data_IF_209007200951
#
_entry.id   IF_209007200951
#
_cell.length_a   1.000
_cell.length_b   1.000
_cell.length_c   1.000
_cell.angle_alpha   90.00
_cell.angle_beta   90.00
_cell.angle_gamma   90.00
#
_symmetry.space_group_name_H-M   'P 1'
#
loop_
_entity.id
_entity.type
_entity.pdbx_description
1 polymer ?
#
# COMPACT_ATOMS: atom_id res chain seq x y z
N UNK A 1 -31.54 -29.04 -25.34
CA UNK A 1 -31.80 -27.68 -24.09
C UNK A 1 -30.25 -27.66 -23.35
N UNK A 2 -29.83 -28.69 -22.83
CA UNK A 2 -28.40 -28.81 -21.85
C UNK A 2 -27.60 -27.85 -22.31
N UNK A 3 -27.21 -27.80 -23.44
CA UNK A 3 -26.54 -26.89 -24.62
C UNK A 3 -26.25 -25.65 -24.09
N UNK A 4 -28.17 -24.83 -24.48
CA UNK A 4 -28.32 -23.26 -24.58
C UNK A 4 -28.22 -23.21 -22.63
N UNK A 5 -28.07 -24.26 -21.93
CA UNK A 5 -28.56 -23.68 -20.31
C UNK A 5 -26.51 -23.46 -19.85
N UNK A 6 -26.16 -24.38 -20.83
CA UNK A 6 -24.75 -24.21 -20.71
C UNK A 6 -23.79 -22.60 -20.74
N UNK A 7 -24.24 -22.26 -21.87
CA UNK A 7 -23.96 -21.03 -22.85
C UNK A 7 -24.64 -20.12 -21.65
N UNK A 8 -25.50 -20.00 -21.43
CA UNK A 8 -26.24 -19.21 -20.40
C UNK A 8 -25.13 -18.89 -19.21
N UNK A 9 -25.13 -19.79 -18.40
CA UNK A 9 -24.44 -20.10 -16.86
C UNK A 9 -22.99 -18.98 -17.60
N UNK A 10 -22.63 -19.71 -18.47
CA UNK A 10 -21.10 -19.44 -18.86
C UNK A 10 -20.95 -17.32 -19.00
N UNK A 11 -22.07 -17.09 -19.57
CA UNK A 11 -22.63 -15.70 -19.70
C UNK A 11 -22.71 -14.71 -18.40
N UNK A 12 -23.31 -15.60 -17.48
CA UNK A 12 -23.55 -14.90 -16.10
C UNK A 12 -22.01 -14.77 -14.97
N UNK A 13 -21.50 -15.88 -15.44
CA UNK A 13 -19.71 -15.84 -14.99
C UNK A 13 -18.99 -14.73 -15.70
N UNK A 14 -19.41 -14.27 -16.88
CA UNK A 14 -18.55 -13.37 -17.59
C UNK A 14 -19.42 -11.99 -16.60
N UNK A 15 -20.33 -12.01 -16.40
CA UNK A 15 -21.25 -10.75 -16.24
C UNK A 15 -20.65 -10.08 -14.65
N UNK A 16 -20.36 -11.39 -13.95
CA UNK A 16 -19.78 -11.38 -12.46
C UNK A 16 -18.80 -11.07 -12.43
N UNK A 17 -17.28 -11.30 -13.25
CA UNK A 17 -16.26 -10.96 -13.32
C UNK A 17 -15.72 -9.63 -13.69
N UNK A 18 -16.89 -9.22 -14.86
CA UNK A 18 -16.65 -7.80 -15.16
C UNK A 18 -17.20 -6.69 -14.13
N UNK A 19 -18.33 -7.49 -13.72
CA UNK A 19 -18.69 -6.40 -12.41
C UNK A 19 -17.78 -6.34 -11.36
N UNK A 20 -17.21 -7.22 -10.89
CA UNK A 20 -16.14 -7.41 -9.58
C UNK A 20 -14.97 -6.59 -10.56
N UNK A 21 -14.38 -7.00 -11.24
CA UNK A 21 -12.81 -5.87 -11.80
C UNK A 21 -13.34 -4.21 -11.71
N UNK A 22 -14.60 -4.14 -11.91
CA UNK A 22 -15.03 -2.18 -11.29
C UNK A 22 -15.03 -1.82 -10.29
N UNK A 23 -15.20 -2.84 -9.15
CA UNK A 23 -15.68 -2.36 -7.78
C UNK A 23 -13.94 -2.42 -7.06
N UNK A 24 -13.22 -3.52 -7.51
CA UNK A 24 -11.81 -3.78 -7.48
C UNK A 24 -10.68 -2.91 -7.57
N UNK A 25 -10.99 -1.93 -8.94
CA UNK A 25 -10.30 -0.99 -9.00
C UNK A 25 -10.41 0.12 -8.43
N UNK A 26 -11.89 0.23 -7.50
CA UNK A 26 -11.87 1.74 -6.96
C UNK A 26 -11.57 0.89 -5.34
N UNK A 27 -11.23 -0.16 -4.57
CA UNK A 27 -10.63 -0.16 -3.77
C UNK A 27 -9.32 -0.51 -3.98
N UNK A 28 -8.90 -0.77 -4.50
CA UNK A 28 -7.17 -0.78 -5.23
C UNK A 28 -6.81 0.28 -5.05
N UNK A 29 -7.35 1.20 -6.01
CA UNK A 29 -7.25 3.02 -5.99
C UNK A 29 -7.13 3.47 -4.72
N UNK A 30 -8.37 3.12 -3.87
CA UNK A 30 -8.43 3.87 -1.96
C UNK A 30 -7.18 3.35 -1.48
N UNK A 31 -6.68 1.96 -1.78
CA UNK A 31 -5.62 1.13 -0.91
C UNK A 31 -4.15 2.06 -1.63
N UNK A 32 -4.17 2.36 -2.68
CA UNK A 32 -2.88 3.17 -3.18
C UNK A 32 -2.99 3.94 -2.27
N UNK A 33 -3.80 5.25 -2.54
CA UNK A 33 -3.68 6.38 -2.27
C UNK A 33 -3.47 6.31 -0.50
N UNK A 34 -4.50 5.55 0.44
CA UNK A 34 -4.41 5.53 1.47
C UNK A 34 -2.63 4.98 1.96
N UNK A 35 -2.13 3.96 1.14
CA UNK A 35 -0.23 3.71 1.28
C UNK A 35 0.32 4.94 1.07
N UNK A 36 -0.32 6.06 -0.34
CA UNK A 36 0.77 7.36 -0.41
C UNK A 36 0.44 8.13 0.75
N UNK A 37 -0.69 8.84 1.42
CA UNK A 37 -0.89 9.12 2.74
C UNK A 37 -0.20 8.63 3.87
N UNK A 38 0.23 7.53 3.87
CA UNK A 38 0.58 6.97 5.07
C UNK A 38 2.35 7.46 4.90
N UNK A 39 2.84 7.15 3.83
CA UNK A 39 3.79 7.56 3.58
C UNK A 39 4.37 9.59 3.40
N UNK A 40 3.17 10.07 3.56
CA UNK A 40 3.99 11.36 3.37
C UNK A 40 3.69 11.74 4.89
N UNK A 41 2.45 11.15 5.97
CA UNK A 41 2.92 11.27 7.17
C UNK A 41 3.74 10.96 7.91
N UNK A 42 4.17 9.39 7.40
CA UNK A 42 5.34 9.25 7.92
C UNK A 42 6.99 10.03 7.62
N UNK A 43 6.85 10.61 6.89
CA UNK A 43 7.79 11.15 6.43
C UNK A 43 7.71 12.82 7.42
N UNK A 44 6.51 13.38 7.60
CA UNK A 44 6.34 14.27 8.45
C UNK A 44 6.65 14.21 9.84
N UNK A 45 5.95 12.69 10.55
CA UNK A 45 6.50 12.10 11.63
C UNK A 45 8.65 12.48 11.81
N UNK A 46 8.67 11.94 10.78
CA UNK A 46 10.80 11.98 10.95
C UNK A 46 10.85 13.40 11.07
N UNK A 47 10.74 14.59 10.11
CA UNK A 47 10.79 15.97 10.36
C UNK A 47 10.70 16.34 12.02
N UNK A 48 9.51 15.82 12.24
CA UNK A 48 9.63 16.22 13.47
C UNK A 48 10.06 15.59 14.70
N UNK A 49 10.17 14.40 14.42
CA UNK A 49 11.29 13.63 15.23
C UNK A 49 12.30 14.55 15.08
N UNK A 50 13.10 15.16 13.72
CA UNK A 50 14.28 15.78 13.85
C UNK A 50 14.20 16.79 14.40
N UNK A 51 13.65 17.90 14.02
CA UNK A 51 13.18 19.58 14.94
C UNK A 51 13.17 19.64 15.97
N UNK A 52 12.77 17.62 16.95
CA UNK A 52 12.26 17.99 18.34
C UNK A 52 13.86 17.86 18.68
N UNK A 53 14.89 16.69 18.19
CA UNK A 53 16.26 16.72 18.49
C UNK A 53 16.90 18.29 18.08
N UNK A 54 16.66 18.60 17.30
CA UNK A 54 17.81 19.45 16.78
C UNK A 54 17.25 21.04 18.08
N UNK A 55 15.95 21.32 18.46
CA UNK A 55 15.23 22.05 19.55
C UNK A 55 16.57 21.55 20.71
N UNK A 56 16.67 20.07 21.15
CA UNK A 56 17.04 19.48 22.35
C UNK A 56 18.55 19.99 22.51
N UNK A 57 19.38 19.63 21.30
CA UNK A 57 20.65 19.53 21.15
C UNK A 57 20.75 21.85 21.75
N UNK A 58 20.11 22.22 21.06
CA UNK A 58 19.89 23.55 21.65
C UNK A 58 19.70 24.44 22.54
N UNK A 59 18.70 23.55 23.26
CA UNK A 59 18.84 23.42 24.80
C UNK A 59 19.24 23.23 25.70
N UNK A 60 20.42 21.92 25.48
CA UNK A 60 21.55 21.27 26.11
C UNK A 60 22.25 22.23 26.02
N UNK A 61 22.66 23.03 24.88
CA UNK A 61 24.07 24.01 24.29
C UNK A 61 23.74 25.38 25.59
N UNK A 62 22.49 25.74 25.51
CA UNK A 62 21.79 26.40 26.54
C UNK A 62 22.40 26.81 28.31
N UNK A 63 21.72 25.28 28.13
CA UNK A 63 21.74 25.24 29.82
C UNK A 63 23.80 24.78 29.74
N UNK A 64 24.50 24.41 28.85
CA UNK A 64 25.88 24.29 29.49
C UNK A 64 26.49 25.27 29.08
N UNK A 65 26.18 26.32 28.64
CA UNK A 65 26.86 27.96 28.51
C UNK A 65 26.42 28.82 29.64
N UNK A 66 25.17 28.36 30.09
CA UNK A 66 24.56 29.15 31.47
C UNK A 66 25.34 28.27 32.47
N UNK A 67 25.64 27.08 33.05
CA UNK A 67 26.34 27.09 33.89
C UNK A 67 28.11 27.03 33.66
N UNK A 68 28.76 26.97 32.70
CA UNK A 68 30.27 27.61 32.13
C UNK A 68 29.84 29.26 32.80
N UNK A 69 28.92 29.70 32.26
CA UNK A 69 28.70 31.45 32.59
C UNK A 69 28.91 31.40 34.09
N UNK A 70 27.96 31.13 34.80
CA UNK A 70 27.60 30.48 36.17
C UNK A 70 28.94 30.30 36.83
N UNK A 71 29.81 29.36 37.06
CA UNK A 71 31.33 28.63 37.10
C UNK A 71 31.84 30.14 36.53
N UNK A 72 32.62 30.63 35.42
CA UNK A 72 32.98 32.00 35.63
C UNK A 72 33.00 33.08 36.70
N UNK A 73 31.53 33.62 36.64
CA UNK A 73 31.09 34.43 37.98
C UNK A 73 31.24 34.08 38.68
N UNK A 74 31.36 32.73 39.31
CA UNK A 74 31.57 32.03 40.75
C UNK A 74 33.30 32.94 41.20
N UNK A 75 33.60 32.09 39.95
CA UNK A 75 35.03 32.55 40.37
C UNK A 75 35.72 34.03 40.68
N UNK A 76 35.04 35.15 39.63
CA UNK A 76 35.41 36.27 39.75
C UNK A 76 34.82 36.85 41.35
N UNK A 77 33.49 36.30 41.83
CA UNK A 77 33.12 36.89 42.88
C UNK A 77 34.22 36.12 43.87
N UNK A 78 34.80 35.14 43.91
CA UNK A 78 35.84 34.70 44.57
C UNK A 78 37.13 35.74 44.74
N UNK A 79 37.49 36.20 43.87
CA UNK A 79 38.38 37.10 43.62
C UNK A 79 38.41 38.69 44.24
N UNK A 80 36.53 38.85 43.86
CA UNK A 80 35.91 40.16 44.67
C UNK A 80 36.16 39.60 46.17
N UNK A 81 35.77 38.61 46.23
CA UNK A 81 35.36 38.51 48.31
C UNK A 81 37.09 38.51 48.83
N UNK A 82 37.80 37.89 48.03
CA UNK A 82 39.40 38.15 48.36
C UNK A 82 39.90 39.71 48.70
N UNK A 83 39.72 40.53 47.48
CA UNK A 83 39.96 41.58 47.19
C UNK A 83 39.55 42.47 48.75
N UNK A 84 38.13 42.27 48.74
CA UNK A 84 37.43 42.89 49.77
C UNK A 84 37.96 42.74 51.25
N UNK A 85 38.24 41.35 51.58
CA UNK A 85 38.66 40.59 52.54
C UNK A 85 40.50 40.99 52.91
N UNK A 86 41.65 41.73 51.89
CA UNK A 86 42.30 42.12 52.04
C UNK A 86 42.54 43.59 52.30
N UNK A 87 41.62 44.49 51.82
CA UNK A 87 41.40 45.67 51.81
C UNK A 87 40.72 46.27 53.20
N UNK A 88 40.15 44.84 53.90
CA UNK A 88 39.56 45.00 55.30
C UNK A 88 40.68 44.84 56.71
N UNK A 89 41.25 43.84 56.09
CA UNK A 89 42.56 43.36 56.69
C UNK A 89 43.96 44.57 56.61
N UNK A 90 43.89 45.32 56.21
CA UNK A 90 45.19 46.26 55.80
C UNK A 90 44.51 47.81 56.94
N UNK A 91 43.24 48.04 57.00
CA UNK A 91 42.79 49.25 57.30
C UNK A 91 43.27 50.28 56.49
N UNK A 92 43.07 50.52 55.60
CA UNK A 92 43.05 51.30 54.30
C UNK A 92 42.10 51.51 53.89
N UNK A 93 41.15 52.41 54.07
CA UNK A 93 39.94 53.06 53.64
C UNK A 93 40.40 54.33 52.59
N UNK A 94 40.54 54.19 51.36
CA UNK A 94 39.48 54.79 50.86
C UNK A 94 39.16 53.99 49.16
N UNK A 95 40.38 54.12 48.23
CA UNK A 95 40.39 53.67 47.24
C UNK A 95 40.38 52.62 46.77
N UNK A 96 41.11 51.40 47.05
CA UNK A 96 41.27 49.95 46.93
C UNK A 96 39.58 49.81 47.08
N UNK A 97 39.44 49.92 48.45
CA UNK A 97 38.43 49.43 48.83
C UNK A 97 37.15 50.00 48.10
N UNK A 98 36.92 50.91 47.44
CA UNK A 98 35.78 51.38 46.27
C UNK A 98 35.58 50.88 44.93
N UNK A 99 37.39 50.72 45.09
CA UNK A 99 37.29 49.85 43.36
C UNK A 99 36.94 48.38 43.60
N UNK A 100 36.80 48.12 44.59
CA UNK A 100 36.66 46.16 44.61
C UNK A 100 35.10 46.23 44.98
N UNK A 101 33.73 47.20 45.57
CA UNK A 101 32.66 47.80 45.91
C UNK A 101 32.07 47.77 44.35
N UNK A 102 32.17 48.71 43.39
CA UNK A 102 32.34 49.41 42.34
C UNK A 102 32.35 48.06 41.41
N UNK A 103 33.78 46.90 41.26
CA UNK A 103 34.14 46.05 40.30
C UNK A 103 32.53 44.82 40.86
N UNK A 104 32.28 44.66 42.31
CA UNK A 104 31.33 43.67 42.96
C UNK A 104 29.79 44.28 42.19
N UNK A 105 29.66 45.14 41.97
CA UNK A 105 28.25 45.76 41.69
C UNK A 105 28.10 45.27 40.51
N UNK A 106 29.32 45.77 39.39
CA UNK A 106 29.00 45.75 38.03
C UNK A 106 28.91 44.04 37.62
N UNK A 107 29.67 43.35 38.50
CA UNK A 107 29.38 41.76 38.74
C UNK A 107 28.01 41.24 38.53
N UNK A 108 27.30 41.68 39.56
CA UNK A 108 26.15 41.21 39.92
C UNK A 108 25.02 41.99 38.90
N UNK A 109 25.24 43.16 38.53
CA UNK A 109 24.26 43.55 37.34
C UNK A 109 24.78 42.84 35.80
N UNK A 110 25.87 42.55 35.45
CA UNK A 110 26.06 41.59 34.73
C UNK A 110 25.74 40.31 34.66
N UNK A 111 25.96 39.74 36.03
CA UNK A 111 25.35 38.22 36.13
C UNK A 111 23.61 38.01 36.13
N UNK A 112 23.22 39.09 36.91
CA UNK A 112 21.76 39.16 37.01
C UNK A 112 20.89 38.95 35.22
N UNK A 113 22.15 40.09 34.38
CA UNK A 113 21.24 40.24 33.18
C UNK A 113 21.66 39.01 32.32
N UNK A 114 22.69 38.33 32.24
CA UNK A 114 22.85 36.70 31.66
C UNK A 114 21.98 35.94 32.32
N UNK A 115 22.05 36.09 33.87
CA UNK A 115 21.35 34.95 34.26
C UNK A 115 19.61 34.98 33.64
N UNK A 116 19.22 36.53 32.97
CA UNK A 116 17.54 36.41 33.06
C UNK A 116 17.38 36.30 31.48
N UNK A 117 18.57 36.79 30.50
CA UNK A 117 18.15 36.38 29.18
C UNK A 117 18.85 34.67 28.82
N UNK A 118 19.30 33.82 29.50
CA UNK A 118 19.70 32.62 29.05
C UNK A 118 18.35 31.90 29.99
N UNK A 119 17.69 32.32 31.32
CA UNK A 119 16.42 31.69 30.94
C UNK A 119 15.67 31.86 30.44
N UNK A 120 15.05 32.92 29.91
CA UNK A 120 14.44 33.28 28.72
C UNK A 120 14.65 32.40 27.64
N UNK A 121 15.47 32.53 27.11
CA UNK A 121 15.75 31.81 26.01
C UNK A 121 15.84 30.21 26.22
N UNK A 122 16.12 29.78 27.14
CA UNK A 122 16.03 28.54 27.90
C UNK A 122 14.16 28.04 27.73
N UNK A 123 13.44 28.95 28.65
CA UNK A 123 11.82 28.34 28.08
C UNK A 123 11.71 28.95 27.51
N UNK A 124 12.02 29.86 25.93
CA UNK A 124 11.04 29.74 24.86
C UNK A 124 11.64 28.85 24.21
N UNK A 125 12.64 28.04 24.40
CA UNK A 125 13.39 26.65 23.40
C UNK A 125 12.03 25.19 24.37
N UNK A 126 12.02 25.64 25.78
CA UNK A 126 11.12 24.52 26.37
C UNK A 126 9.39 24.37 25.77
N UNK A 127 8.98 25.74 25.83
CA UNK A 127 7.94 25.85 25.49
C UNK A 127 7.68 25.22 23.81
N UNK A 128 8.44 26.06 22.89
CA UNK A 128 8.11 25.05 21.56
C UNK A 128 9.24 23.81 21.31
N UNK A 129 9.71 23.26 22.48
CA UNK A 129 9.59 21.57 22.35
C UNK A 129 8.67 21.36 22.60
N UNK A 130 8.05 21.50 23.66
CA UNK A 130 6.82 20.57 24.35
C UNK A 130 5.36 20.91 22.99
N UNK A 131 5.32 21.81 22.76
CA UNK A 131 4.26 21.98 21.53
C UNK A 131 4.44 21.09 20.29
N UNK A 132 5.93 20.68 19.51
CA UNK A 132 6.77 19.80 18.92
C UNK A 132 6.31 18.15 19.09
N UNK A 133 6.49 18.01 20.63
CA UNK A 133 5.97 16.86 21.62
C UNK A 133 4.33 16.76 21.29
N UNK A 134 3.26 17.41 21.10
CA UNK A 134 2.03 17.44 21.23
C UNK A 134 1.46 17.54 19.81
N UNK A 135 2.37 17.97 18.76
CA UNK A 135 2.32 17.85 17.33
C UNK A 135 2.44 16.23 16.87
N UNK A 136 4.14 15.70 17.31
CA UNK A 136 4.42 14.44 17.19
C UNK A 136 3.72 13.57 17.70
N UNK A 137 3.04 13.08 18.62
CA UNK A 137 1.86 12.28 19.86
C UNK A 137 0.47 12.77 18.83
N UNK A 138 0.22 13.49 18.35
CA UNK A 138 -0.86 13.40 17.14
C UNK A 138 -0.63 13.11 15.61
N UNK A 139 0.53 13.12 15.49
CA UNK A 139 0.85 12.71 13.72
C UNK A 139 1.12 11.44 13.84
N UNK A 140 1.60 10.80 15.14
CA UNK A 140 2.07 9.52 16.08
C UNK A 140 0.57 8.78 15.69
N UNK A 141 -0.48 9.61 16.46
CA UNK A 141 -2.00 8.59 16.18
C UNK A 141 -2.47 8.28 15.10
N UNK A 142 -2.29 9.80 13.87
CA UNK A 142 -3.12 9.64 12.38
C UNK A 142 -2.06 9.11 11.74
N UNK A 143 -1.24 8.19 11.95
CA UNK A 143 -0.65 7.55 11.45
C UNK A 143 -1.25 5.78 11.82
N UNK A 144 -1.43 5.74 12.74
CA UNK A 144 -1.26 4.10 13.38
C UNK A 144 -3.08 3.93 12.89
N UNK A 145 -4.01 5.46 12.67
CA UNK A 145 -5.29 4.95 12.32
C UNK A 145 -5.13 4.77 10.82
N UNK A 146 -4.43 5.65 10.35
CA UNK A 146 -4.49 5.36 8.65
C UNK A 146 -4.01 4.07 8.00
N UNK A 147 -2.75 3.51 9.55
CA UNK A 147 -2.58 1.91 8.87
C UNK A 147 -3.70 1.17 9.28
N UNK A 148 -4.39 1.59 10.40
CA UNK A 148 -5.65 0.29 10.67
C UNK A 148 -6.37 0.70 9.35
N UNK A 149 -7.03 1.73 8.71
CA UNK A 149 -8.10 2.15 7.61
C UNK A 149 -7.43 1.20 6.64
N UNK A 150 -5.84 1.40 6.22
CA UNK A 150 -5.52 0.71 5.44
C UNK A 150 -5.91 -0.69 5.38
N UNK A 151 -5.29 -1.60 6.86
CA UNK A 151 -5.50 -2.89 6.84
C UNK A 151 -6.86 -3.57 6.54
N UNK A 152 -7.87 -2.83 6.67
CA UNK A 152 -9.32 -2.97 6.91
C UNK A 152 -9.56 -2.71 5.46
N UNK A 153 -9.25 -1.79 4.51
CA UNK A 153 -9.59 -1.73 3.44
C UNK A 153 -8.89 -3.06 2.46
N UNK A 154 -7.85 -3.24 2.67
CA UNK A 154 -6.84 -4.45 2.43
C UNK A 154 -7.84 -5.41 2.65
N UNK A 155 -8.38 -5.90 3.82
CA UNK A 155 -9.34 -7.26 4.38
C UNK A 155 -9.96 -7.26 3.85
N UNK A 156 -10.84 -5.99 3.08
CA UNK A 156 -12.41 -5.99 2.97
C UNK A 156 -12.09 -6.36 0.91
N UNK A 157 -10.90 -6.22 0.50
CA UNK A 157 -10.46 -6.37 -0.55
C UNK A 157 -10.07 -7.94 -0.68
N UNK A 158 -9.52 -8.49 0.14
CA UNK A 158 -9.71 -9.82 0.04
C UNK A 158 -11.01 -10.98 -0.03
N UNK A 159 -11.75 -10.10 1.24
CA UNK A 159 -13.05 -10.68 1.93
C UNK A 159 -13.82 -10.69 -0.07
N UNK A 160 -14.21 -9.85 -0.07
CA UNK A 160 -14.68 -9.60 -1.57
C UNK A 160 -14.30 -10.62 -2.49
N UNK A 161 -12.77 -10.75 -3.19
CA UNK A 161 -12.17 -11.96 -3.72
C UNK A 161 -12.93 -13.24 -3.35
N UNK A 162 -12.98 -13.44 -1.96
CA UNK A 162 -13.08 -14.54 -1.76
C UNK A 162 -14.53 -15.15 -1.58
N UNK A 163 -15.28 -13.96 -1.59
CA UNK A 163 -17.21 -14.27 -2.23
C UNK A 163 -17.30 -14.40 -3.64
N UNK A 164 -16.92 -13.54 -4.08
CA UNK A 164 -16.90 -13.59 -5.75
C UNK A 164 -16.36 -14.70 -6.34
N UNK A 165 -15.47 -15.41 -5.60
CA UNK A 165 -14.59 -16.32 -5.90
C UNK A 165 -15.52 -17.78 -5.48
N UNK A 166 -15.96 -18.05 -4.73
CA UNK A 166 -16.99 -18.99 -4.39
C UNK A 166 -17.78 -19.10 -4.82
N UNK A 167 -18.38 -17.62 -5.30
CA UNK A 167 -19.87 -17.62 -6.83
C UNK A 167 -19.60 -18.18 -7.54
N UNK A 168 -18.74 -17.65 -8.46
CA UNK A 168 -18.14 -17.89 -9.44
C UNK A 168 -17.65 -19.49 -9.80
N UNK A 169 -17.40 -20.51 -8.85
CA UNK A 169 -16.78 -21.44 -8.64
C UNK A 169 -17.83 -22.57 -8.63
N UNK A 170 -18.98 -22.07 -8.07
CA UNK A 170 -20.42 -22.90 -8.08
C UNK A 170 -20.63 -22.88 -9.25
N UNK A 171 -21.15 -21.51 -10.17
CA UNK A 171 -21.65 -21.35 -11.79
C UNK A 171 -20.78 -22.34 -12.33
N UNK A 172 -19.20 -22.12 -12.34
CA UNK A 172 -18.74 -23.17 -13.22
C UNK A 172 -18.73 -24.14 -13.08
N UNK A 173 -18.82 -24.75 -11.56
CA UNK A 173 -19.17 -26.68 -11.22
C UNK A 173 -20.43 -26.84 -12.13
N UNK A 174 -21.35 -25.98 -11.79
CA UNK A 174 -23.08 -26.05 -12.76
C UNK A 174 -22.70 -26.68 -14.33
N UNK A 175 -22.25 -25.44 -14.83
CA UNK A 175 -22.02 -25.68 -15.82
C UNK A 175 -21.39 -26.60 -16.71
N UNK A 176 -19.80 -27.37 -15.93
CA UNK A 176 -19.07 -28.30 -16.21
C UNK A 176 -20.04 -29.49 -16.38
N UNK A 177 -20.86 -29.80 -15.16
CA UNK A 177 -21.89 -30.90 -14.76
C UNK A 177 -22.92 -30.95 -16.02
N UNK A 178 -23.76 -29.48 -16.55
CA UNK A 178 -24.34 -29.84 -17.61
C UNK A 178 -23.73 -29.52 -18.87
N UNK A 179 -22.66 -29.67 -18.99
CA UNK A 179 -22.18 -30.16 -20.08
C UNK A 179 -21.44 -31.64 -20.70
N UNK A 180 -21.02 -31.59 -19.47
CA UNK A 180 -20.25 -33.41 -19.31
C UNK A 180 -21.82 -34.53 -19.67
N UNK A 181 -22.98 -33.71 -19.11
CA UNK A 181 -24.76 -34.67 -19.40
C UNK A 181 -24.63 -34.96 -20.67
N UNK A 182 -24.58 -33.41 -21.44
CA UNK A 182 -24.90 -33.35 -22.91
C UNK A 182 -23.95 -34.16 -23.95
N UNK A 183 -22.37 -33.93 -23.46
CA UNK A 183 -21.60 -35.10 -23.67
C UNK A 183 -21.77 -36.57 -23.89
N UNK A 184 -22.16 -36.80 -22.50
CA UNK A 184 -22.61 -37.93 -22.32
C UNK A 184 -23.41 -38.85 -23.01
N UNK A 185 -24.72 -37.55 -23.53
CA UNK A 185 -25.91 -37.99 -23.67
C UNK A 185 -25.77 -38.12 -25.55
N UNK A 186 -24.57 -37.13 -25.92
CA UNK A 186 -24.46 -37.64 -27.46
C UNK A 186 -23.52 -38.56 -28.01
N UNK A 187 -22.95 -38.97 -26.75
CA UNK A 187 -22.32 -40.20 -27.63
C UNK A 187 -22.60 -41.22 -26.94
N UNK A 188 -23.98 -41.42 -25.59
CA UNK A 188 -24.73 -42.37 -26.22
C UNK A 188 -25.80 -42.52 -27.08
N UNK A 189 -26.45 -41.60 -27.69
CA UNK A 189 -26.65 -41.45 -28.97
C UNK A 189 -26.33 -41.46 -30.71
N UNK A 190 -24.69 -41.47 -30.68
CA UNK A 190 -23.97 -41.67 -32.06
C UNK A 190 -24.36 -43.42 -31.64
N UNK A 191 -23.78 -43.90 -30.25
CA UNK A 191 -23.75 -45.73 -30.02
C UNK A 191 -24.86 -46.17 -30.58
N UNK A 192 -26.25 -45.45 -30.18
CA UNK A 192 -27.60 -46.17 -30.70
C UNK A 192 -27.81 -45.80 -32.34
N UNK A 193 -27.41 -44.88 -33.02
CA UNK A 193 -27.37 -44.68 -34.45
C UNK A 193 -26.30 -45.69 -34.97
N UNK A 194 -24.76 -46.49 -34.27
CA UNK A 194 -24.24 -46.74 -35.17
C UNK A 194 -25.04 -48.26 -34.55
N UNK A 195 -25.52 -48.84 -34.04
CA UNK A 195 -26.09 -49.81 -33.38
C UNK A 195 -27.80 -50.36 -34.54
N UNK A 196 -28.11 -49.10 -34.66
CA UNK A 196 -29.17 -49.54 -35.57
C UNK A 196 -28.79 -49.60 -36.91
N UNK A 197 -27.53 -48.88 -37.18
CA UNK A 197 -27.42 -49.09 -38.56
C UNK A 197 -26.38 -50.26 -39.03
N UNK A 198 -25.76 -50.48 -38.16
CA UNK A 198 -25.05 -52.36 -38.31
C UNK A 198 -26.33 -53.29 -38.18
N UNK A 199 -26.98 -53.34 -37.26
CA UNK A 199 -28.33 -54.39 -37.29
C UNK A 199 -29.30 -53.98 -39.03
N UNK A 200 -29.69 -52.63 -39.26
CA UNK A 200 -30.43 -52.53 -40.51
C UNK A 200 -29.47 -52.76 -41.87
N UNK A 201 -28.06 -52.79 -41.58
CA UNK A 201 -27.19 -53.16 -42.98
C UNK A 201 -27.27 -54.78 -42.97
N UNK A 202 -26.80 -55.47 -41.75
CA UNK A 202 -27.00 -56.77 -41.39
C UNK A 202 -28.13 -57.22 -42.09
N UNK A 203 -29.39 -56.77 -42.04
CA UNK A 203 -30.51 -57.41 -41.98
C UNK A 203 -30.85 -57.37 -43.94
N UNK A 204 -30.70 -56.44 -44.36
CA UNK A 204 -30.74 -56.34 -45.81
C UNK A 204 -29.87 -57.63 -46.23
N UNK A 205 -31.02 -58.79 -46.82
CA UNK A 205 -30.37 -59.85 -47.97
C UNK A 205 -29.75 -59.19 -48.53
N UNK A 206 -28.14 -59.93 -48.65
CA UNK A 206 -27.65 -59.79 -50.35
C UNK A 206 -28.23 -60.43 -51.07
N UNK A 207 -29.42 -59.72 -51.50
CA UNK A 207 -30.11 -59.78 -53.06
C UNK A 207 -28.78 -59.31 -53.65
N UNK A 208 -28.17 -60.49 -53.98
CA UNK A 208 -26.97 -60.42 -55.20
C UNK A 208 -28.05 -60.11 -56.47
N UNK A 209 -28.21 -59.01 -56.81
CA UNK A 209 -28.90 -59.01 -58.04
C UNK A 209 -27.36 -59.46 -58.68
N UNK A 210 -27.70 -59.99 -59.75
CA UNK A 210 -26.86 -60.25 -60.81
C UNK A 210 -26.02 -58.92 -60.96
N UNK A 211 -24.19 -59.54 -61.08
CA UNK A 211 -24.10 -57.63 -62.13
C UNK A 211 -24.68 -57.83 -63.36
N UNK A 212 -25.02 -56.03 -63.40
CA UNK A 212 -25.80 -55.39 -64.65
C UNK A 212 -24.84 -56.14 -65.79
N UNK A 213 -25.32 -57.28 -66.82
CA UNK A 213 -24.63 -57.60 -67.87
C UNK A 213 -23.83 -56.28 -68.95
N UNK A 214 -23.89 -54.84 -68.70
CA UNK A 214 -23.90 -53.75 -69.57
C UNK A 214 -22.71 -53.06 -68.85
N UNK A 215 -21.86 -53.28 -68.74
CA UNK A 215 -20.63 -52.52 -68.68
C UNK A 215 -20.13 -51.51 -70.05
N UNK A 216 -20.78 -50.39 -70.05
CA UNK A 216 -20.13 -49.53 -70.97
C UNK A 216 -18.68 -49.34 -71.02
N UNK A 217 -17.82 -50.45 -71.79
CA UNK A 217 -16.99 -49.95 -72.26
C UNK A 217 -16.53 -48.59 -72.56
N UNK A 218 -15.87 -47.78 -72.40
CA UNK A 218 -15.20 -46.49 -72.51
C UNK A 218 -14.78 -45.32 -71.71
N UNK A 219 -13.90 -45.23 -71.16
CA UNK A 219 -13.26 -43.86 -71.27
C UNK A 219 -13.98 -42.85 -71.00
N UNK A 220 -13.21 -41.99 -70.43
CA UNK A 220 -13.86 -40.47 -70.37
C UNK A 220 -14.93 -40.64 -69.54
N UNK A 221 -14.01 -40.20 -68.04
CA UNK A 221 -15.04 -39.01 -67.44
C UNK A 221 -14.56 -38.98 -65.81
N UNK A 222 -13.23 -39.26 -65.82
CA UNK A 222 -12.40 -38.91 -64.40
C UNK A 222 -12.79 -37.91 -64.27
N UNK A 223 -12.42 -37.07 -63.09
CA UNK A 223 -12.16 -35.62 -62.61
C UNK A 223 -13.83 -34.42 -62.69
N UNK A 224 -14.80 -34.80 -61.56
CA UNK A 224 -15.62 -33.87 -61.01
C UNK A 224 -14.13 -33.20 -60.03
N UNK A 225 -13.67 -31.74 -60.34
CA UNK A 225 -12.40 -31.25 -59.63
C UNK A 225 -13.11 -30.80 -58.36
N UNK A 226 -12.82 -30.82 -57.07
CA UNK A 226 -13.18 -30.21 -56.05
C UNK A 226 -11.95 -29.11 -55.97
N UNK A 227 -13.13 -27.80 -56.20
CA UNK A 227 -12.40 -26.79 -56.33
C UNK A 227 -13.36 -25.42 -55.59
N UNK A 228 -13.58 -24.91 -54.36
CA UNK A 228 -14.24 -23.97 -54.13
C UNK A 228 -14.80 -23.96 -52.63
N UNK A 229 -14.34 -23.51 -51.40
CA UNK A 229 -13.48 -22.76 -51.27
C UNK A 229 -13.19 -22.42 -49.78
N UNK A 230 -11.38 -21.95 -49.72
CA UNK A 230 -11.16 -21.58 -48.36
C UNK A 230 -10.37 -20.49 -48.22
N UNK A 231 -10.76 -19.26 -48.17
CA UNK A 231 -10.66 -18.28 -47.70
C UNK A 231 -10.00 -17.98 -46.26
N UNK A 232 -8.69 -18.00 -46.00
CA UNK A 232 -8.35 -18.09 -44.78
C UNK A 232 -8.74 -15.95 -44.65
N UNK A 233 -9.33 -15.32 -43.60
CA UNK A 233 -9.22 -13.97 -42.88
C UNK A 233 -8.79 -14.18 -41.71
N UNK A 234 -7.44 -13.97 -41.81
CA UNK A 234 -6.39 -13.50 -40.74
C UNK A 234 -6.94 -12.22 -40.32
N UNK A 235 -7.09 -11.79 -38.97
CA UNK A 235 -6.52 -11.03 -38.10
C UNK A 235 -6.37 -9.40 -37.95
N UNK A 236 -7.40 -8.93 -37.90
CA UNK A 236 -7.29 -7.52 -37.49
C UNK A 236 -8.09 -6.83 -36.62
N UNK A 237 -6.97 -6.71 -34.98
CA UNK A 237 -7.50 -5.36 -34.15
C UNK A 237 -8.31 -4.75 -34.37
N UNK A 238 -9.47 -4.30 -33.80
CA UNK A 238 -9.77 -3.14 -32.67
C UNK A 238 -10.35 -3.40 -31.47
#
# INVERSE_FOLDING_TARGET
MNLIRGLVLTKEVYNILEGFDGKLNKEEANSKKLSEDLKAMSLEKAQMESDKRFLQIRLDSVVAKETDLKAKYEVKLQDVKECLKKAQDQKRATEASQKCTEEAQNLAEERAFVDETTVATANNFEAIFFEKDKQLAEVKEQVERVKADRTDAEARIVMAYQKEFESTFEYIELAHKFMTACGQHLVERIEEIHLEWDISFLRRPLAREPPPDDLPTSEDHAVAKVSSIVEPHGTGEA
#
